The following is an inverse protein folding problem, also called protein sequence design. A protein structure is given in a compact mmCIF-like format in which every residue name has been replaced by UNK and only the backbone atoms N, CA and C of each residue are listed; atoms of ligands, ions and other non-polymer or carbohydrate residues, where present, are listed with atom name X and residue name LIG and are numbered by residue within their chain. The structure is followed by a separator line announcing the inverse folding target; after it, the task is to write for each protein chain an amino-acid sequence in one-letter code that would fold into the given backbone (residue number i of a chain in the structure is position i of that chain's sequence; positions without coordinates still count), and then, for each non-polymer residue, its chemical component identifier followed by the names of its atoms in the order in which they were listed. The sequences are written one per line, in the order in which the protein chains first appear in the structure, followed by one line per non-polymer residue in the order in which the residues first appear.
data_IF_795322706747
#
_entry.id   IF_795322706747
#
_cell.length_a   1.000
_cell.length_b   1.000
_cell.length_c   1.000
_cell.angle_alpha   90.00
_cell.angle_beta   90.00
_cell.angle_gamma   90.00
#
_symmetry.space_group_name_H-M   'P 1'
#
loop_
_entity.id
_entity.type
_entity.pdbx_description
1 polymer ?
#
# COMPACT_ATOMS: atom_id res chain seq x y z
N UNK A 1 -4.39 -13.61 -48.78
CA UNK A 1 -4.26 -14.69 -47.44
C UNK A 1 -3.04 -14.61 -46.93
N UNK A 2 -2.08 -14.24 -47.12
CA UNK A 2 -0.53 -14.73 -47.01
C UNK A 2 -0.37 -13.53 -45.93
N UNK A 3 -0.60 -12.17 -46.56
CA UNK A 3 -0.23 -10.53 -45.49
C UNK A 3 -0.97 -10.26 -44.71
N UNK A 4 -2.08 -11.15 -44.15
CA UNK A 4 -3.15 -11.09 -43.45
C UNK A 4 -2.54 -12.03 -42.27
N UNK A 5 -2.20 -13.06 -42.47
CA UNK A 5 -1.68 -13.67 -41.47
C UNK A 5 -0.66 -13.63 -40.79
N UNK A 6 0.54 -12.96 -41.41
CA UNK A 6 1.42 -12.59 -40.47
C UNK A 6 1.28 -11.16 -39.96
N UNK A 7 0.18 -10.16 -40.12
CA UNK A 7 -0.19 -9.04 -39.29
C UNK A 7 -0.90 -9.71 -38.30
N UNK A 8 -1.68 -11.24 -38.35
CA UNK A 8 -2.36 -11.42 -37.07
C UNK A 8 -1.29 -11.94 -36.51
N UNK A 9 -0.34 -12.79 -36.62
CA UNK A 9 0.92 -12.80 -36.01
C UNK A 9 1.94 -11.74 -34.79
N UNK A 10 1.95 -11.00 -35.64
CA UNK A 10 2.87 -9.52 -34.98
C UNK A 10 1.83 -9.06 -33.93
N UNK A 11 0.68 -8.72 -33.66
CA UNK A 11 -0.33 -8.16 -33.05
C UNK A 11 -0.50 -9.50 -31.98
N UNK A 12 -0.24 -10.66 -32.38
CA UNK A 12 -0.61 -11.62 -31.28
C UNK A 12 0.71 -11.86 -30.03
N UNK A 13 1.71 -11.30 -30.49
CA UNK A 13 3.41 -11.32 -30.10
C UNK A 13 3.35 -10.16 -29.34
N UNK A 14 2.67 -8.85 -30.12
CA UNK A 14 2.67 -7.70 -29.05
C UNK A 14 2.12 -7.49 -27.99
N UNK A 15 0.41 -8.74 -27.72
CA UNK A 15 -0.31 -8.56 -27.16
C UNK A 15 0.50 -9.56 -25.68
N UNK A 16 0.61 -10.32 -26.17
CA UNK A 16 1.59 -11.68 -25.31
C UNK A 16 2.92 -10.50 -24.83
N UNK A 17 3.71 -9.75 -25.36
CA UNK A 17 4.81 -9.31 -24.79
C UNK A 17 4.27 -7.89 -23.45
N UNK A 18 3.35 -7.26 -24.12
CA UNK A 18 2.47 -6.19 -23.03
C UNK A 18 1.87 -7.04 -22.13
N UNK A 19 1.12 -8.64 -21.99
CA UNK A 19 0.85 -8.65 -20.43
C UNK A 19 1.84 -9.55 -19.71
N UNK A 20 2.54 -9.87 -20.49
CA UNK A 20 4.39 -10.68 -19.34
C UNK A 20 4.84 -9.22 -19.04
N UNK A 21 5.09 -8.11 -19.27
CA UNK A 21 5.11 -6.84 -18.75
C UNK A 21 4.45 -6.48 -17.43
N UNK A 22 2.88 -6.74 -17.36
CA UNK A 22 1.84 -6.38 -16.34
C UNK A 22 2.14 -7.74 -15.27
N UNK A 23 2.83 -9.01 -15.34
CA UNK A 23 2.68 -9.95 -14.72
C UNK A 23 3.96 -9.72 -13.85
N UNK A 24 5.16 -9.25 -14.23
CA UNK A 24 6.60 -9.64 -13.54
C UNK A 24 6.40 -8.01 -12.52
N UNK A 25 5.53 -7.18 -12.14
CA UNK A 25 5.23 -5.99 -11.51
C UNK A 25 4.46 -7.10 -10.20
N UNK A 26 3.91 -8.21 -9.99
CA UNK A 26 3.36 -8.62 -9.23
C UNK A 26 3.65 -9.68 -7.72
N UNK A 27 5.31 -9.79 -8.31
CA UNK A 27 5.81 -10.80 -7.27
C UNK A 27 6.93 -10.65 -6.57
N UNK A 28 7.28 -9.63 -5.92
CA UNK A 28 8.20 -9.29 -4.75
C UNK A 28 7.22 -9.50 -3.81
N UNK A 29 7.22 -10.89 -3.50
CA UNK A 29 6.49 -11.06 -1.63
C UNK A 29 7.35 -9.96 -0.92
N UNK A 30 6.59 -9.14 -0.49
CA UNK A 30 7.49 -8.52 0.87
C UNK A 30 7.22 -9.23 1.91
N UNK A 31 8.42 -9.34 1.81
CA UNK A 31 8.96 -10.33 3.68
C UNK A 31 8.68 -9.69 4.74
N UNK A 32 8.02 -10.60 5.22
CA UNK A 32 7.80 -9.86 6.54
C UNK A 32 8.66 -9.15 7.56
N UNK A 33 8.65 -7.21 7.51
CA UNK A 33 10.26 -7.27 8.12
C UNK A 33 9.42 -6.78 9.86
N UNK A 34 10.20 -7.32 10.82
CA UNK A 34 9.90 -6.65 12.08
C UNK A 34 10.81 -5.72 12.07
N UNK A 35 10.33 -4.24 12.69
CA UNK A 35 10.84 -3.30 12.91
C UNK A 35 10.72 -2.70 14.27
N UNK A 36 12.23 -2.49 15.15
CA UNK A 36 11.65 -2.01 16.22
C UNK A 36 12.17 -1.24 16.72
N UNK A 37 11.25 0.19 17.54
CA UNK A 37 11.61 1.61 17.65
C UNK A 37 11.38 1.76 19.46
N UNK A 38 13.06 2.32 19.44
CA UNK A 38 12.90 3.02 21.14
C UNK A 38 12.82 4.30 21.44
N UNK A 39 11.96 4.20 22.32
CA UNK A 39 11.58 5.87 23.21
C UNK A 39 12.46 5.89 24.53
N UNK A 40 13.55 7.39 24.60
CA UNK A 40 12.96 8.31 24.11
C UNK A 40 13.57 8.85 23.11
N UNK A 41 14.50 7.74 22.40
CA UNK A 41 15.81 8.05 21.24
C UNK A 41 14.93 8.30 20.02
N UNK A 42 14.17 7.59 20.06
CA UNK A 42 13.33 7.41 18.41
C UNK A 42 11.91 8.11 18.70
N UNK A 43 10.92 8.89 19.67
CA UNK A 43 10.27 9.24 19.95
C UNK A 43 9.54 9.92 18.57
N UNK A 44 9.82 10.76 17.91
CA UNK A 44 9.38 11.50 16.67
C UNK A 44 9.66 10.39 15.77
N UNK A 45 10.42 9.30 15.74
CA UNK A 45 10.14 8.41 14.31
C UNK A 45 9.29 7.39 14.74
N UNK A 46 8.38 7.22 16.17
CA UNK A 46 7.84 6.54 16.26
C UNK A 46 6.53 7.09 15.78
N UNK A 47 6.42 8.53 16.22
CA UNK A 47 4.99 9.16 15.86
C UNK A 47 5.25 9.10 14.60
N UNK A 48 6.18 9.59 13.65
CA UNK A 48 5.43 9.70 12.04
C UNK A 48 5.43 8.49 11.06
N UNK A 49 5.89 7.38 12.57
CA UNK A 49 5.60 5.71 11.43
C UNK A 49 4.58 5.62 11.67
N UNK A 50 4.05 6.18 13.10
CA UNK A 50 2.01 5.23 13.41
C UNK A 50 1.02 6.46 12.36
N UNK A 51 1.58 7.81 12.60
CA UNK A 51 0.79 8.83 11.45
C UNK A 51 0.61 8.22 9.78
N UNK A 52 2.00 7.87 9.90
CA UNK A 52 2.35 7.10 8.34
C UNK A 52 1.84 5.95 8.00
N UNK A 53 1.49 5.63 8.76
CA UNK A 53 0.13 4.04 8.52
C UNK A 53 -0.93 4.24 8.84
N UNK A 54 -1.46 5.01 9.79
CA UNK A 54 -2.93 5.33 9.38
C UNK A 54 -3.18 6.07 8.44
N UNK A 55 -1.98 6.83 7.56
CA UNK A 55 -2.71 7.90 6.44
C UNK A 55 -2.31 7.12 5.10
N UNK A 56 -1.56 5.68 5.04
CA UNK A 56 -1.70 4.97 4.44
C UNK A 56 -2.69 3.77 4.27
N UNK A 57 -3.33 3.57 5.33
CA UNK A 57 -4.33 2.61 5.17
C UNK A 57 -5.66 3.02 4.07
N UNK A 58 -5.71 1.47 3.17
CA UNK A 58 -6.30 2.04 2.36
C UNK A 58 -7.98 0.96 2.46
N UNK A 59 -8.23 0.41 3.14
CA UNK A 59 -9.49 -0.56 3.88
C UNK A 59 -10.03 -0.36 5.25
N UNK A 60 -9.09 -0.43 6.38
CA UNK A 60 -9.50 -0.34 7.92
C UNK A 60 -8.64 0.07 8.61
N UNK A 61 -8.80 0.17 9.81
CA UNK A 61 -7.87 1.04 10.78
C UNK A 61 -8.55 0.22 12.12
N UNK A 62 -7.63 -0.91 12.55
CA UNK A 62 -8.19 -1.53 13.86
C UNK A 62 -6.98 -0.89 14.66
N UNK A 63 -7.30 0.00 15.72
CA UNK A 63 -6.89 0.65 17.18
C UNK A 63 -6.83 -0.25 18.40
N UNK A 64 -5.86 -0.90 19.03
CA UNK A 64 -6.03 -1.40 20.37
C UNK A 64 -5.24 -0.59 21.55
N UNK A 65 -5.66 0.79 22.14
CA UNK A 65 -4.90 1.19 22.68
C UNK A 65 -5.62 1.62 24.33
N UNK A 66 -4.19 1.53 25.08
CA UNK A 66 -4.45 2.07 26.28
C UNK A 66 -5.30 3.11 27.12
N UNK A 67 -3.83 4.32 26.41
CA UNK A 67 -4.60 5.45 26.18
C UNK A 67 -4.06 6.39 25.24
N UNK A 68 -4.85 7.00 24.59
CA UNK A 68 -4.88 8.25 23.76
C UNK A 68 -5.36 9.36 23.57
N UNK A 69 -3.62 10.02 23.67
CA UNK A 69 -4.14 11.85 24.09
C UNK A 69 -3.20 12.51 22.99
N UNK A 70 -2.81 11.83 21.42
CA UNK A 70 -1.90 12.31 20.49
C UNK A 70 -3.27 13.15 19.76
N UNK A 71 -3.27 14.33 19.59
CA UNK A 71 -3.99 14.74 19.21
C UNK A 71 -3.94 14.79 17.26
N UNK A 72 -3.15 14.61 16.92
CA UNK A 72 -2.04 14.67 15.54
C UNK A 72 -2.80 13.12 14.96
N UNK A 73 -2.38 12.42 15.93
CA UNK A 73 -2.58 10.74 15.68
C UNK A 73 -4.47 10.71 15.28
N UNK A 74 -5.02 11.28 16.41
CA UNK A 74 -6.53 11.15 16.60
C UNK A 74 -6.89 12.10 14.76
N UNK A 75 -6.67 12.90 14.77
CA UNK A 75 -6.98 13.98 13.57
C UNK A 75 -6.63 13.14 11.97
N UNK A 76 -6.01 12.60 12.01
CA UNK A 76 -5.11 11.47 11.06
C UNK A 76 -6.21 10.29 11.29
N UNK A 77 -6.61 9.49 11.77
CA UNK A 77 -7.61 8.53 11.86
C UNK A 77 -8.84 9.20 11.54
N UNK A 78 -9.50 10.37 12.28
CA UNK A 78 -10.59 11.09 11.36
C UNK A 78 -11.04 11.31 9.95
N UNK A 79 -9.92 11.82 9.58
CA UNK A 79 -9.34 12.23 8.16
C UNK A 79 -9.81 10.98 7.21
N UNK A 80 -9.43 9.96 7.90
CA UNK A 80 -9.44 8.42 7.08
C UNK A 80 -10.72 7.86 7.23
N UNK A 81 -11.48 8.43 8.34
CA UNK A 81 -13.00 7.83 8.18
C UNK A 81 -13.92 8.70 7.28
N UNK A 82 -13.27 9.94 7.37
CA UNK A 82 -14.08 11.30 6.75
C UNK A 82 -13.71 10.67 5.03
N UNK A 83 -12.78 10.06 4.69
CA UNK A 83 -12.26 9.02 3.78
C UNK A 83 -12.97 7.72 3.31
N UNK A 84 -14.13 7.76 3.95
CA UNK A 84 -15.05 6.32 4.34
C UNK A 84 -14.11 4.97 4.42
N UNK A 85 -13.04 4.88 5.44
CA UNK A 85 -12.55 3.87 5.68
C UNK A 85 -12.91 3.15 7.13
N UNK A 86 -13.47 1.95 7.36
CA UNK A 86 -13.92 1.37 8.66
C UNK A 86 -12.68 1.52 10.19
N UNK A 87 -13.00 2.24 10.83
CA UNK A 87 -12.44 2.97 11.90
C UNK A 87 -12.66 1.84 12.99
N UNK A 88 -11.79 1.30 14.10
CA UNK A 88 -12.47 1.06 15.71
C UNK A 88 -11.12 0.82 16.32
#
# INVERSE_FOLDING_TARGET
MKKYLKRLFVVSILGICLTSMMVSLGNCQELTKIEVLFSPEQGEEILQTLESTIQRAEERIYILVHSFTLDELAQAIIDKYEEGLDVR
#
